data_IF_616881302374
#
_entry.id   IF_616881302374
#
_cell.length_a   1.000
_cell.length_b   1.000
_cell.length_c   1.000
_cell.angle_alpha   90.00
_cell.angle_beta   90.00
_cell.angle_gamma   90.00
#
_symmetry.space_group_name_H-M   'P 1'
#
loop_
_entity.id
_entity.type
_entity.pdbx_description
1 polymer ?
#
# COMPACT_ATOMS: atom_id res chain seq x y z
N UNK A 1 4.74 -10.08 4.79
CA UNK A 1 3.83 -11.20 3.70
C UNK A 1 4.73 -11.65 2.39
N UNK A 2 5.19 -13.25 1.94
CA UNK A 2 5.39 -12.93 1.30
C UNK A 2 4.68 -12.76 -0.08
N UNK A 3 4.94 -11.92 -1.28
CA UNK A 3 3.50 -11.55 -2.24
C UNK A 3 4.26 -12.67 -3.39
N UNK A 4 3.41 -13.32 -3.62
CA UNK A 4 3.31 -14.44 -4.62
C UNK A 4 4.25 -14.08 -6.13
N UNK A 5 5.20 -15.05 -6.27
CA UNK A 5 5.62 -14.96 -7.73
C UNK A 5 4.99 -15.43 -8.97
N UNK A 6 3.81 -14.28 -9.51
CA UNK A 6 3.44 -14.34 -10.49
C UNK A 6 3.73 -13.41 -11.60
N UNK A 7 4.61 -13.77 -12.54
CA UNK A 7 5.36 -13.17 -13.69
C UNK A 7 6.60 -12.87 -13.36
N UNK A 8 7.16 -12.20 -14.11
CA UNK A 8 9.06 -11.54 -14.25
C UNK A 8 9.07 -9.99 -13.76
N UNK A 9 7.90 -9.88 -13.15
CA UNK A 9 8.56 -8.41 -13.06
C UNK A 9 8.85 -8.55 -11.00
N UNK A 10 9.46 -7.51 -10.68
CA UNK A 10 10.66 -7.44 -9.67
C UNK A 10 9.45 -7.68 -8.65
N UNK A 11 9.56 -8.27 -7.53
CA UNK A 11 8.33 -8.17 -5.90
C UNK A 11 8.33 -6.78 -5.58
N UNK A 12 6.91 -6.69 -5.38
CA UNK A 12 6.09 -5.93 -5.75
C UNK A 12 5.98 -5.11 -6.19
N UNK A 13 6.62 -4.82 -7.76
CA UNK A 13 6.33 -4.06 -9.18
C UNK A 13 7.12 -3.24 -8.96
N UNK A 14 7.04 -1.66 -9.44
CA UNK A 14 8.57 -1.14 -9.75
C UNK A 14 7.77 0.33 -9.30
N UNK A 15 6.76 1.21 -9.31
CA UNK A 15 6.27 2.19 -8.71
C UNK A 15 6.79 2.82 -7.52
N UNK A 16 7.87 1.89 -6.54
CA UNK A 16 8.51 2.41 -5.25
C UNK A 16 9.68 3.10 -5.58
N UNK A 17 10.43 2.30 -6.63
CA UNK A 17 11.66 2.45 -7.36
C UNK A 17 11.59 3.72 -9.00
N UNK A 18 10.21 4.75 -8.36
CA UNK A 18 10.64 5.48 -9.62
C UNK A 18 9.81 6.91 -8.79
N UNK A 19 10.47 7.71 -9.51
CA UNK A 19 10.25 9.17 -8.83
C UNK A 19 9.19 9.65 -9.17
N UNK A 20 8.58 10.13 -8.17
CA UNK A 20 6.87 10.90 -8.50
C UNK A 20 6.89 12.11 -8.37
N UNK A 21 6.33 12.80 -9.34
CA UNK A 21 6.38 14.51 -9.51
C UNK A 21 4.91 14.65 -8.65
N UNK A 22 5.11 16.59 -8.27
CA UNK A 22 4.21 17.24 -7.86
C UNK A 22 2.77 17.19 -8.91
N UNK A 23 1.55 16.99 -8.64
CA UNK A 23 0.60 16.77 -9.53
C UNK A 23 -0.08 18.66 -9.46
N UNK A 24 0.52 19.39 -10.01
CA UNK A 24 -0.20 21.07 -9.94
C UNK A 24 -1.69 21.41 -10.31
N UNK A 25 -1.95 20.14 -11.03
CA UNK A 25 -3.21 20.39 -11.32
C UNK A 25 -4.27 18.76 -11.30
N UNK A 26 -4.56 18.77 -10.30
CA UNK A 26 -5.01 17.16 -9.88
C UNK A 26 -6.25 17.39 -9.87
N UNK A 27 -6.89 16.19 -10.57
CA UNK A 27 -8.51 16.26 -10.54
C UNK A 27 -8.91 16.69 -8.88
N UNK A 28 -10.42 16.92 -9.18
CA UNK A 28 -10.86 17.09 -7.40
C UNK A 28 -10.86 16.02 -7.39
N UNK A 29 -10.88 15.93 -6.13
CA UNK A 29 -11.53 14.43 -4.90
C UNK A 29 -13.03 14.81 -4.72
N UNK A 30 -13.76 13.97 -4.55
CA UNK A 30 -15.25 13.90 -3.51
C UNK A 30 -14.39 14.69 -2.25
N UNK A 31 -15.23 15.63 -1.84
CA UNK A 31 -15.00 15.58 -0.18
C UNK A 31 -13.42 15.83 0.02
N UNK A 32 -12.84 16.98 0.00
CA UNK A 32 -11.62 17.21 1.09
C UNK A 32 -12.95 18.40 2.19
N UNK A 33 -13.08 18.51 3.25
CA UNK A 33 -13.59 19.35 3.89
C UNK A 33 -11.94 20.26 3.56
N UNK A 34 -12.62 21.64 3.77
CA UNK A 34 -12.30 22.79 3.11
C UNK A 34 -11.30 23.40 4.09
N UNK A 35 -11.29 22.95 5.96
CA UNK A 35 -10.46 22.99 7.13
C UNK A 35 -9.14 22.04 6.96
N UNK A 36 -9.19 21.21 6.11
CA UNK A 36 -7.19 20.47 5.98
C UNK A 36 -6.85 21.07 4.98
N UNK A 37 -5.57 21.74 5.39
CA UNK A 37 -4.59 22.48 3.91
C UNK A 37 -3.70 21.72 4.14
N UNK A 38 -3.12 21.02 4.77
CA UNK A 38 -2.16 20.23 4.20
C UNK A 38 -2.16 19.33 3.60
N UNK A 39 -1.91 18.98 2.70
CA UNK A 39 -1.72 18.36 1.07
C UNK A 39 -1.02 18.14 0.34
N UNK A 40 -0.27 17.46 -0.42
CA UNK A 40 0.37 17.42 -1.54
C UNK A 40 -0.30 16.24 -2.36
N UNK A 41 -0.68 16.68 -3.78
CA UNK A 41 -0.59 15.58 -4.55
C UNK A 41 0.67 15.00 -5.59
N UNK A 42 0.65 13.83 -5.89
CA UNK A 42 1.97 13.11 -6.44
C UNK A 42 0.89 12.62 -7.53
N UNK A 43 2.36 12.40 -8.92
CA UNK A 43 1.70 11.88 -10.04
C UNK A 43 3.10 10.84 -10.78
N UNK A 44 2.73 9.95 -11.04
CA UNK A 44 3.58 8.44 -11.48
C UNK A 44 2.97 8.53 -13.13
N UNK A 45 3.38 9.11 -13.71
CA UNK A 45 3.29 8.37 -15.47
C UNK A 45 4.24 7.20 -16.32
N UNK A 46 3.71 6.45 -16.87
CA UNK A 46 4.31 5.08 -17.22
C UNK A 46 5.62 5.91 -18.25
N UNK A 47 6.75 5.84 -18.00
CA UNK A 47 7.90 6.25 -18.88
C UNK A 47 8.21 4.73 -19.87
N UNK A 48 9.13 5.32 -21.03
CA UNK A 48 9.82 4.18 -22.09
C UNK A 48 10.33 3.30 -21.49
N UNK A 49 11.11 3.24 -19.92
CA UNK A 49 11.68 1.89 -19.72
C UNK A 49 10.64 1.08 -18.27
N UNK A 50 9.81 1.36 -18.28
CA UNK A 50 8.69 1.16 -17.56
C UNK A 50 7.53 0.29 -18.36
N UNK A 51 7.56 1.04 -19.84
CA UNK A 51 7.15 0.08 -20.91
C UNK A 51 7.74 -1.06 -21.47
N UNK A 52 8.95 -1.00 -21.24
CA UNK A 52 10.01 -2.73 -21.69
C UNK A 52 9.35 -3.56 -20.60
N UNK A 53 9.16 -3.20 -19.53
CA UNK A 53 8.73 -4.08 -18.19
C UNK A 53 7.08 -4.84 -18.32
N UNK A 54 6.41 -3.44 -18.51
CA UNK A 54 4.99 -3.94 -18.47
C UNK A 54 4.50 -2.78 -19.58
N UNK A 55 3.70 -3.04 -20.21
CA UNK A 55 3.21 -2.71 -21.75
C UNK A 55 2.18 -1.58 -21.81
N UNK A 56 2.02 -1.43 -20.61
CA UNK A 56 0.53 -0.66 -20.46
C UNK A 56 1.09 0.55 -19.85
N UNK A 57 0.23 1.87 -20.56
CA UNK A 57 0.13 3.48 -20.11
C UNK A 57 -0.33 3.79 -19.09
N UNK A 58 -0.34 4.32 -17.93
CA UNK A 58 -0.84 4.42 -17.22
C UNK A 58 -0.80 5.81 -16.52
N UNK A 59 -1.61 6.50 -15.35
CA UNK A 59 -1.25 7.78 -14.43
C UNK A 59 -1.77 7.19 -13.17
N UNK A 60 -0.51 7.15 -12.41
CA UNK A 60 -0.83 6.89 -11.15
C UNK A 60 -1.05 8.12 -9.98
N UNK A 61 -2.09 8.61 -9.62
CA UNK A 61 -1.89 9.87 -8.88
C UNK A 61 -2.18 9.12 -7.62
N UNK A 62 -1.41 10.02 -5.94
CA UNK A 62 -1.66 9.87 -4.77
C UNK A 62 -1.79 11.56 -4.33
N UNK A 63 -2.60 11.33 -3.73
CA UNK A 63 -2.96 12.61 -2.58
C UNK A 63 -3.28 12.07 -1.00
N UNK A 64 -1.63 12.59 -0.37
CA UNK A 64 -1.32 12.28 1.09
C UNK A 64 -1.89 13.88 1.52
N UNK A 65 -2.69 13.16 3.14
CA UNK A 65 -3.29 14.74 3.22
C UNK A 65 -2.82 14.30 4.88
N UNK A 66 -2.69 15.12 5.76
CA UNK A 66 -2.32 15.04 7.17
C UNK A 66 -3.42 16.23 7.54
N UNK A 67 -4.22 15.71 8.20
CA UNK A 67 -5.27 16.27 9.54
C UNK A 67 -4.95 17.06 10.51
N UNK A 68 -5.60 18.17 10.72
CA UNK A 68 -5.61 18.66 12.38
C UNK A 68 -5.42 17.80 13.42
N UNK A 69 -6.08 16.83 13.48
CA UNK A 69 -6.18 15.73 14.71
C UNK A 69 -4.97 15.15 14.41
N UNK A 70 -4.09 14.85 13.35
CA UNK A 70 -2.98 14.25 13.14
C UNK A 70 -3.49 12.58 12.30
N UNK A 71 -4.32 12.73 11.78
CA UNK A 71 -4.80 11.63 11.06
C UNK A 71 -4.26 12.06 9.43
N UNK A 72 -3.37 10.77 9.11
CA UNK A 72 -2.68 10.75 7.89
C UNK A 72 -3.74 9.91 6.73
N UNK A 73 -4.43 10.48 6.16
CA UNK A 73 -5.22 10.05 4.70
C UNK A 73 -4.24 9.70 3.41
N UNK A 74 -4.78 8.65 2.65
CA UNK A 74 -4.07 8.52 1.18
C UNK A 74 -5.20 7.71 0.49
N UNK A 75 -5.42 9.17 -0.42
CA UNK A 75 -5.86 8.50 -1.88
C UNK A 75 -5.61 8.34 -2.60
N UNK A 76 -5.41 7.13 -3.52
CA UNK A 76 -4.96 6.83 -4.79
C UNK A 76 -5.95 6.27 -5.95
N UNK A 77 -5.44 7.22 -6.98
CA UNK A 77 -6.36 6.86 -8.29
C UNK A 77 -5.23 6.13 -9.38
N UNK A 78 -5.87 5.19 -10.07
CA UNK A 78 -4.53 4.47 -11.21
C UNK A 78 -5.86 4.82 -12.45
N UNK A 79 -5.10 5.67 -13.61
CA UNK A 79 -5.84 5.67 -15.05
C UNK A 79 -5.38 5.12 -15.61
N UNK A 80 -6.37 4.21 -16.76
CA UNK A 80 -5.73 3.61 -17.93
C UNK A 80 -5.42 5.01 -18.85
N UNK A 81 -4.58 4.62 -19.39
CA UNK A 81 -4.49 6.23 -20.93
C UNK A 81 -3.61 4.94 -21.64
N UNK A 82 -3.53 3.72 -21.64
CA UNK A 82 -3.54 2.68 -22.46
C UNK A 82 -4.64 2.63 -23.33
N UNK A 83 -4.30 2.31 -24.77
CA UNK A 83 -5.32 2.05 -26.03
C UNK A 83 -6.37 0.70 -25.36
N UNK A 84 -5.33 0.10 -25.01
CA UNK A 84 -5.89 -1.39 -24.38
C UNK A 84 -6.14 -1.71 -23.13
N UNK A 85 -7.22 -2.31 -22.51
CA UNK A 85 -7.48 -2.69 -20.69
C UNK A 85 -6.00 -3.29 -20.02
N UNK A 86 -5.68 -3.24 -18.60
CA UNK A 86 -5.04 -3.98 -18.32
C UNK A 86 -5.45 -3.88 -16.83
N UNK A 87 -5.19 -5.00 -16.13
CA UNK A 87 -4.96 -5.05 -15.23
C UNK A 87 -4.04 -4.59 -13.97
N UNK A 88 -4.67 -4.27 -13.10
CA UNK A 88 -3.81 -3.88 -11.56
C UNK A 88 -4.06 -4.68 -10.54
N UNK A 89 -2.95 -4.36 -9.49
CA UNK A 89 -3.49 -4.26 -7.88
C UNK A 89 -2.30 -3.47 -7.06
N UNK A 90 -2.61 -3.04 -6.21
CA UNK A 90 -1.69 -1.93 -5.32
C UNK A 90 -1.82 -2.33 -3.93
N UNK A 91 -1.06 -2.04 -2.95
CA UNK A 91 -0.71 -2.11 -1.75
C UNK A 91 -0.22 -0.65 -1.18
N UNK A 92 -0.60 -0.59 0.06
CA UNK A 92 0.03 0.47 0.49
C UNK A 92 0.85 -0.73 1.71
N UNK A 93 2.01 -0.44 2.26
CA UNK A 93 2.88 -0.99 3.02
C UNK A 93 3.22 -0.06 3.94
N UNK A 94 2.65 -0.32 5.02
CA UNK A 94 2.47 1.25 6.11
C UNK A 94 3.50 0.25 7.54
N UNK A 95 4.40 0.81 7.34
CA UNK A 95 5.27 0.81 8.77
C UNK A 95 4.80 1.50 10.05
N UNK A 96 4.34 1.04 11.03
CA UNK A 96 3.63 1.33 12.03
C UNK A 96 5.11 1.55 13.45
N UNK A 97 5.40 2.41 13.63
CA UNK A 97 6.54 2.22 14.76
C UNK A 97 5.96 2.26 15.92
N UNK A 98 6.08 1.27 16.68
CA UNK A 98 5.77 0.74 17.85
C UNK A 98 6.58 0.75 19.57
N UNK A 99 6.33 1.02 20.35
CA UNK A 99 7.23 1.18 21.43
C UNK A 99 7.95 -0.55 21.39
N UNK A 100 6.84 -1.65 21.73
CA UNK A 100 7.03 -2.84 21.57
C UNK A 100 6.09 -3.54 21.05
N UNK A 101 6.83 -4.52 20.19
CA UNK A 101 6.07 -5.42 19.28
C UNK A 101 5.47 -6.22 20.30
N UNK A 102 5.76 -6.73 21.54
CA UNK A 102 4.84 -7.54 22.38
C UNK A 102 3.84 -7.41 22.58
N UNK A 103 3.59 -5.78 23.02
CA UNK A 103 2.47 -5.14 23.64
C UNK A 103 1.18 -4.47 22.36
N UNK A 104 1.87 -5.09 21.29
CA UNK A 104 0.65 -4.80 20.26
C UNK A 104 0.00 -5.81 19.94
N UNK A 105 -1.27 -5.03 19.74
CA UNK A 105 -2.75 -5.87 19.72
C UNK A 105 -3.23 -5.10 18.95
N UNK A 106 -3.85 -5.98 17.18
CA UNK A 106 -4.34 -5.75 15.96
C UNK A 106 -5.76 -6.57 16.19
N UNK A 107 -6.72 -5.44 16.54
CA UNK A 107 -8.27 -5.44 16.45
C UNK A 107 -8.89 -5.54 15.18
N UNK A 108 -10.39 -6.19 15.29
CA UNK A 108 -10.89 -5.72 14.14
C UNK A 108 -11.05 -6.64 12.80
N UNK A 109 -9.66 -7.88 13.14
CA UNK A 109 -9.36 -8.83 11.79
C UNK A 109 -10.10 -10.20 12.51
N UNK A 110 -11.43 -10.31 13.32
CA UNK A 110 -12.12 -11.75 14.28
C UNK A 110 -12.72 -12.02 12.76
N UNK A 111 -13.14 -13.49 12.54
CA UNK A 111 -13.79 -13.72 11.65
C UNK A 111 -13.22 -13.62 10.55
N UNK A 112 -12.00 -13.14 9.98
CA UNK A 112 -11.73 -13.03 8.53
C UNK A 112 -10.50 -14.44 8.35
N UNK A 113 -11.04 -14.43 7.57
CA UNK A 113 -9.52 -15.79 6.34
C UNK A 113 -8.51 -14.68 6.00
N UNK A 114 -7.19 -15.28 6.00
CA UNK A 114 -6.09 -14.61 6.17
C UNK A 114 -5.01 -15.97 5.33
N UNK A 115 -4.05 -15.86 4.87
CA UNK A 115 -3.07 -16.97 4.56
C UNK A 115 -1.93 -16.45 5.06
N UNK A 116 -1.26 -17.44 5.68
CA UNK A 116 0.28 -17.34 6.57
C UNK A 116 1.09 -17.77 5.85
N UNK A 117 1.77 -16.84 5.50
CA UNK A 117 3.45 -16.61 4.69
C UNK A 117 4.34 -17.54 5.64
N UNK A 118 3.79 -18.25 7.14
CA UNK A 118 4.77 -18.91 7.59
C UNK A 118 4.74 -20.24 7.53
N UNK A 119 3.73 -20.12 7.52
CA UNK A 119 2.64 -22.07 7.11
C UNK A 119 2.50 -22.16 5.70
N UNK A 120 3.51 -22.03 4.99
CA UNK A 120 2.96 -22.03 3.29
C UNK A 120 1.96 -21.45 2.45
N UNK A 121 1.35 -20.33 3.11
CA UNK A 121 0.39 -19.67 2.73
C UNK A 121 -1.00 -20.53 2.73
N UNK A 122 -0.85 -21.16 3.88
CA UNK A 122 -2.54 -22.28 4.33
C UNK A 122 -3.00 -21.01 4.76
N UNK A 123 -4.94 -21.49 4.09
CA UNK A 123 -5.84 -20.67 4.82
C UNK A 123 -5.97 -21.28 6.14
N UNK A 124 -6.07 -19.86 7.14
CA UNK A 124 -6.74 -20.02 8.20
C UNK A 124 -7.52 -18.96 8.48
N UNK A 125 -8.59 -18.94 9.86
CA UNK A 125 -9.50 -18.09 9.76
C UNK A 125 -9.00 -17.45 11.19
N UNK A 126 -8.98 -16.11 11.42
CA UNK A 126 -8.98 -15.35 13.01
C UNK A 126 -10.14 -15.60 14.12
N UNK A 127 -9.59 -16.37 14.90
CA UNK A 127 -10.60 -16.58 16.23
C UNK A 127 -10.63 -15.81 17.63
N UNK A 128 -9.37 -15.06 17.23
CA UNK A 128 -9.39 -13.78 18.43
C UNK A 128 -9.94 -12.59 18.72
N UNK A 129 -10.27 -11.98 19.04
CA UNK A 129 -10.61 -10.50 19.29
C UNK A 129 -9.33 -9.59 19.09
N UNK A 130 -7.84 -10.43 19.15
CA UNK A 130 -7.23 -9.55 18.83
C UNK A 130 -5.90 -10.47 18.00
N UNK A 131 -5.25 -9.84 17.09
CA UNK A 131 -3.76 -10.81 16.56
C UNK A 131 -2.60 -9.94 17.36
N UNK A 132 -1.81 -11.11 18.00
CA UNK A 132 -0.93 -10.81 19.09
C UNK A 132 0.51 -11.46 18.17
N UNK A 133 1.64 -10.88 18.57
CA UNK A 133 2.97 -10.97 17.91
C UNK A 133 4.20 -11.70 19.26
N UNK A 134 3.46 -12.38 18.74
CA UNK A 134 4.50 -13.66 19.95
C UNK A 134 6.31 -14.47 19.70
N UNK A 135 6.35 -13.92 17.86
CA UNK A 135 7.60 -14.84 17.17
C UNK A 135 8.31 -13.76 16.18
N UNK A 136 9.69 -13.67 16.16
CA UNK A 136 10.42 -12.22 15.64
C UNK A 136 10.99 -13.35 14.02
N UNK A 137 10.46 -14.75 13.79
CA UNK A 137 11.44 -15.48 13.52
C UNK A 137 12.04 -14.78 11.97
N UNK A 138 10.90 -14.08 11.12
CA UNK A 138 10.83 -13.69 9.84
C UNK A 138 11.61 -11.91 9.61
N UNK A 139 11.30 -11.17 10.99
CA UNK A 139 11.81 -9.66 11.52
C UNK A 139 13.56 -9.58 11.35
N UNK A 140 13.78 -10.20 11.76
CA UNK A 140 15.24 -10.57 11.87
C UNK A 140 16.06 -10.47 10.53
N UNK A 141 15.24 -10.91 9.24
CA UNK A 141 16.04 -10.99 8.14
C UNK A 141 15.63 -9.69 7.03
N UNK A 142 14.74 -8.60 7.57
CA UNK A 142 14.38 -7.52 6.94
C UNK A 142 15.82 -6.71 6.48
N UNK A 143 16.58 -6.07 5.44
CA UNK A 143 17.83 -5.82 5.15
C UNK A 143 17.58 -4.24 4.93
N UNK A 144 16.11 -3.76 5.48
CA UNK A 144 16.14 -2.45 5.59
C UNK A 144 16.02 -1.60 6.84
N UNK A 145 16.33 -2.94 7.77
CA UNK A 145 16.08 -2.23 9.15
C UNK A 145 17.64 -2.45 9.90
N UNK A 146 18.23 -1.52 10.88
CA UNK A 146 18.61 -2.05 11.79
C UNK A 146 18.87 -3.33 12.80
N UNK A 147 19.72 -4.27 13.22
CA UNK A 147 19.84 -5.16 13.50
C UNK A 147 18.32 -5.82 15.06
N UNK A 148 17.90 -4.57 15.69
CA UNK A 148 16.98 -4.28 16.36
C UNK A 148 16.01 -3.70 16.13
N UNK A 149 15.65 -2.70 15.02
CA UNK A 149 14.84 -1.60 14.75
C UNK A 149 13.29 -2.62 14.06
N UNK A 150 13.32 -3.82 13.64
CA UNK A 150 12.36 -4.21 13.88
C UNK A 150 11.21 -5.00 14.76
N UNK A 151 11.74 -4.98 16.16
CA UNK A 151 10.63 -4.84 17.04
C UNK A 151 10.42 -3.36 17.31
N UNK A 152 10.62 -2.73 16.77
CA UNK A 152 9.69 -1.28 17.01
C UNK A 152 8.55 -0.61 15.95
N UNK A 153 8.64 -2.16 15.16
CA UNK A 153 8.27 -1.95 13.53
C UNK A 153 7.12 -2.59 13.54
N UNK A 154 6.08 -2.70 13.12
CA UNK A 154 4.77 -3.29 12.88
C UNK A 154 4.13 -3.05 11.23
N UNK A 155 4.48 -3.74 10.13
CA UNK A 155 4.33 -4.21 9.40
C UNK A 155 2.92 -3.62 8.67
N UNK A 156 1.60 -3.34 8.43
CA UNK A 156 0.12 -3.86 8.36
C UNK A 156 -0.01 -3.06 6.68
N UNK A 157 -0.28 -3.92 5.48
CA UNK A 157 -0.50 -4.43 4.16
C UNK A 157 -1.73 -4.28 4.67
N UNK A 158 -2.32 -3.01 4.13
CA UNK A 158 -3.74 -2.50 3.48
C UNK A 158 -3.86 -3.22 1.68
N UNK A 159 -4.37 -3.54 1.38
CA UNK A 159 -4.49 -4.67 -0.12
C UNK A 159 -5.61 -5.15 -0.49
N UNK A 160 -5.94 -5.03 -1.59
CA UNK A 160 -6.97 -5.63 -2.15
C UNK A 160 -6.11 -6.63 -3.20
N UNK A 161 -5.76 -7.34 -2.50
CA UNK A 161 -4.37 -8.63 -2.49
C UNK A 161 -5.28 -9.43 -3.76
N UNK A 162 -6.14 -9.98 -3.19
CA UNK A 162 -6.73 -10.66 -4.49
C UNK A 162 -7.42 -10.37 -5.67
N UNK A 163 -8.53 -9.43 -5.69
CA UNK A 163 -8.84 -8.54 -6.84
C UNK A 163 -8.24 -7.95 -7.21
N UNK A 164 -7.69 -8.54 -8.73
CA UNK A 164 -6.71 -7.58 -9.68
C UNK A 164 -8.22 -6.19 -10.16
N UNK A 165 -8.01 -5.18 -10.40
CA UNK A 165 -8.50 -4.19 -10.85
C UNK A 165 -8.54 -4.15 -12.31
N UNK A 166 -9.81 -4.54 -12.99
CA UNK A 166 -9.68 -4.71 -14.58
C UNK A 166 -9.75 -3.05 -15.03
N UNK A 167 -8.70 -2.61 -15.74
CA UNK A 167 -9.09 -1.15 -16.06
C UNK A 167 -9.53 -1.43 -17.45
N UNK A 168 -11.13 -1.34 -18.14
CA UNK A 168 -11.86 -2.01 -19.56
C UNK A 168 -11.42 -1.13 -20.00
N UNK A 169 -11.56 0.34 -20.02
CA UNK A 169 -11.43 1.45 -21.44
C UNK A 169 -10.20 2.46 -21.41
N UNK A 170 -10.08 2.83 -21.90
CA UNK A 170 -9.23 4.25 -22.11
C UNK A 170 -9.78 5.51 -21.70
N UNK A 171 -9.08 6.31 -20.33
CA UNK A 171 -9.90 6.60 -19.78
C UNK A 171 -10.41 6.59 -18.17
N UNK A 172 -10.53 4.84 -18.04
CA UNK A 172 -11.41 4.71 -16.89
C UNK A 172 -10.03 5.11 -15.19
N UNK A 173 -10.44 5.37 -14.45
CA UNK A 173 -10.13 4.67 -13.24
C UNK A 173 -10.54 4.22 -12.21
N UNK A 174 -9.37 4.12 -11.64
CA UNK A 174 -9.83 2.77 -10.52
C UNK A 174 -9.30 3.40 -9.28
N UNK A 175 -9.72 3.54 -8.65
CA UNK A 175 -9.93 4.35 -6.70
C UNK A 175 -9.74 4.02 -5.88
N UNK A 176 -8.56 3.82 -4.87
CA UNK A 176 -8.04 3.22 -3.64
C UNK A 176 -8.08 4.32 -2.46
N UNK A 177 -8.65 4.00 -1.43
CA UNK A 177 -8.50 5.05 -0.08
C UNK A 177 -8.34 4.48 1.04
N UNK A 178 -7.00 4.58 1.60
CA UNK A 178 -6.82 4.62 3.08
C UNK A 178 -7.24 5.44 3.69
N UNK A 179 -8.06 5.25 5.01
CA UNK A 179 -8.19 6.34 5.87
C UNK A 179 -7.95 5.99 7.26
N UNK A 180 -7.45 6.99 8.49
CA UNK A 180 -7.49 6.88 9.19
C UNK A 180 -5.94 6.25 10.09
N UNK A 181 -4.84 6.78 9.64
CA UNK A 181 -3.65 6.23 10.53
C UNK A 181 -3.79 7.40 11.50
N UNK A 182 -3.89 7.23 12.92
CA UNK A 182 -3.68 8.45 14.29
C UNK A 182 -2.93 8.39 14.21
N UNK A 183 -1.70 9.85 14.24
CA UNK A 183 -0.23 9.77 14.19
C UNK A 183 0.15 10.12 15.44
N UNK A 184 -0.70 9.93 16.80
CA UNK A 184 -0.37 10.81 18.52
C UNK A 184 0.35 9.77 19.37
N UNK A 185 0.93 8.25 18.24
CA UNK A 185 1.72 7.42 18.62
C UNK A 185 2.48 6.76 17.93
N UNK A 186 2.85 7.16 16.21
CA UNK A 186 3.62 6.47 15.51
C UNK A 186 4.22 7.36 14.83
N UNK A 187 5.91 7.38 14.91
CA UNK A 187 6.50 7.57 13.47
C UNK A 187 6.31 6.36 12.21
N UNK A 188 5.38 7.11 11.29
CA UNK A 188 4.57 5.99 10.02
C UNK A 188 5.85 6.36 8.75
N UNK A 189 6.72 5.34 8.41
CA UNK A 189 7.37 5.25 7.64
C UNK A 189 6.63 4.33 6.94
N UNK A 190 6.43 5.23 5.40
CA UNK A 190 6.05 4.44 3.91
C UNK A 190 6.62 3.67 3.38
N UNK A 191 6.60 2.45 2.95
CA UNK A 191 6.93 2.08 1.83
C UNK A 191 5.85 1.67 0.58
N UNK A 192 5.69 2.59 -0.17
CA UNK A 192 4.63 2.50 -0.98
C UNK A 192 5.14 1.22 -2.39
N UNK A 193 3.75 0.29 -2.39
CA UNK A 193 4.17 -0.40 -2.91
C UNK A 193 2.63 -0.56 -4.32
N UNK A 194 3.14 -0.36 -5.37
CA UNK A 194 2.33 -0.61 -6.87
C UNK A 194 3.02 -1.96 -7.29
N UNK A 195 1.88 -3.00 -7.06
CA UNK A 195 2.08 -4.55 -8.46
C UNK A 195 1.21 -4.03 -9.02
N UNK A 196 1.52 -3.58 -10.26
CA UNK A 196 0.83 -3.58 -11.30
C UNK A 196 1.00 -4.75 -12.09
N UNK A 197 0.37 -6.09 -11.53
CA UNK A 197 0.40 -7.10 -12.09
C UNK A 197 -0.29 -7.06 -13.84
N UNK A 198 0.04 -7.22 -14.45
CA UNK A 198 -0.15 -7.76 -16.07
C UNK A 198 -0.50 -9.17 -16.13
#
# INVERSE_FOLDING_TARGET
>A
MKFGKRGSLEKHGFARNRIWMIDENPPPLPSADHTNKAFIDLILKSSDDDLKIWPHSFEFRIRVNLSVDGCLSLTSRIRNVNCKPFSFSFAYHTYFSVSDISEVRVEGLETLDYLDSLFNKERFTEQGDALTFESEKKAKTIADLGDDEYKQMLCVDAAAIEKSRLLSNPGRSGQGESSCLSSHLYKVIFLYFVRMAG
#
